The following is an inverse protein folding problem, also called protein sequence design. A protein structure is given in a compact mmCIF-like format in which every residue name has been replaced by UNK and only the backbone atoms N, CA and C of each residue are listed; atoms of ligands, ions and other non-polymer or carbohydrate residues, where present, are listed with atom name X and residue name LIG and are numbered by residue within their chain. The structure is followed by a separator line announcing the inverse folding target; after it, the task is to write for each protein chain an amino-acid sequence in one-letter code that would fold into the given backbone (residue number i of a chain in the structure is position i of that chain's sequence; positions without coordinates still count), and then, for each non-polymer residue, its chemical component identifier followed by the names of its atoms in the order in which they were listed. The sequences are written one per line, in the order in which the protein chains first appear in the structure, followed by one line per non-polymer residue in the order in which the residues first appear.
data_IF_455289866903
#
_entry.id   IF_455289866903
#
_cell.length_a   1.000
_cell.length_b   1.000
_cell.length_c   1.000
_cell.angle_alpha   90.00
_cell.angle_beta   90.00
_cell.angle_gamma   90.00
#
_symmetry.space_group_name_H-M   'P 1'
#
loop_
_entity.id
_entity.type
_entity.pdbx_description
1 polymer ?
#
# COMPACT_ATOMS: atom_id res chain seq x y z
N UNK A 1 7.03 -19.57 -7.32
CA UNK A 1 7.99 -19.78 -6.33
C UNK A 1 6.46 -18.48 -5.82
N UNK A 2 6.16 -19.18 -4.24
CA UNK A 2 5.76 -18.23 -3.66
C UNK A 2 6.46 -16.93 -3.18
N UNK A 3 6.21 -15.95 -3.18
CA UNK A 3 6.76 -14.90 -2.68
C UNK A 3 6.90 -14.77 -1.20
N UNK A 4 6.26 -15.38 -0.60
CA UNK A 4 6.34 -15.53 1.68
C UNK A 4 7.10 -16.80 1.35
N UNK A 5 7.46 -17.29 0.41
CA UNK A 5 8.77 -19.06 0.65
C UNK A 5 9.81 -18.89 1.54
N UNK A 6 10.33 -17.66 1.00
CA UNK A 6 11.77 -17.14 1.53
C UNK A 6 11.65 -16.08 3.11
N UNK A 7 10.13 -15.90 3.51
CA UNK A 7 9.66 -14.70 4.53
C UNK A 7 9.95 -15.50 5.81
N UNK A 8 10.66 -15.20 6.94
CA UNK A 8 10.01 -15.47 8.43
C UNK A 8 9.35 -15.10 8.51
N UNK A 9 8.40 -16.26 9.50
CA UNK A 9 6.99 -15.90 9.71
C UNK A 9 6.74 -14.21 10.94
N UNK A 10 7.81 -13.77 11.19
CA UNK A 10 8.12 -12.39 12.31
C UNK A 10 8.27 -11.25 11.33
N UNK A 11 8.52 -11.37 9.98
CA UNK A 11 8.69 -10.99 8.56
C UNK A 11 7.39 -10.64 7.92
N UNK A 12 6.70 -11.67 7.44
CA UNK A 12 5.41 -11.78 7.43
C UNK A 12 4.12 -11.11 8.18
N UNK A 13 4.40 -11.13 9.62
CA UNK A 13 3.53 -10.82 10.86
C UNK A 13 3.66 -9.30 10.52
N UNK A 14 4.81 -9.07 10.57
CA UNK A 14 5.74 -7.20 9.86
C UNK A 14 4.68 -6.80 9.01
N UNK A 15 4.75 -7.29 7.56
CA UNK A 15 4.19 -6.77 6.68
C UNK A 15 2.57 -6.73 6.57
N UNK A 16 2.14 -7.82 7.31
CA UNK A 16 0.64 -7.84 8.04
C UNK A 16 0.04 -6.25 8.47
N UNK A 17 0.73 -6.54 9.62
CA UNK A 17 0.72 -5.27 10.82
C UNK A 17 1.18 -4.01 9.76
N UNK A 18 1.90 -3.71 9.02
CA UNK A 18 2.24 -2.68 8.17
C UNK A 18 0.99 -2.51 7.81
N UNK A 19 0.85 -2.75 6.68
CA UNK A 19 -0.88 -2.90 5.78
C UNK A 19 -1.99 -2.63 6.67
N UNK A 20 -2.24 -3.57 7.57
CA UNK A 20 -3.80 -3.85 8.24
C UNK A 20 -3.61 -1.90 9.46
N UNK A 21 -2.60 -2.24 9.81
CA UNK A 21 -2.38 -0.70 10.86
C UNK A 21 -2.57 0.50 10.32
N UNK A 22 -2.08 0.44 9.07
CA UNK A 22 -2.00 1.82 8.03
C UNK A 22 -2.76 2.00 7.28
N UNK A 23 -3.76 2.69 7.31
CA UNK A 23 -4.59 3.30 6.44
C UNK A 23 -3.99 4.02 5.13
N UNK A 24 -2.67 4.66 5.43
CA UNK A 24 -1.92 5.79 4.73
C UNK A 24 -0.43 5.65 4.69
N UNK A 25 -0.01 5.07 4.89
CA UNK A 25 1.46 4.45 5.00
C UNK A 25 1.39 3.18 3.76
N UNK A 26 0.54 2.43 3.73
CA UNK A 26 0.35 0.95 2.55
C UNK A 26 0.24 1.76 1.43
N UNK A 27 -0.78 2.43 1.34
CA UNK A 27 -0.66 3.30 0.00
C UNK A 27 0.17 3.94 -0.92
N UNK A 28 0.74 4.52 0.26
CA UNK A 28 2.35 5.33 -0.37
C UNK A 28 3.28 4.18 -1.06
N UNK A 29 3.57 3.47 0.35
CA UNK A 29 4.54 2.25 -0.76
C UNK A 29 4.03 1.36 -1.70
N UNK A 30 2.83 0.73 -1.16
CA UNK A 30 2.53 0.22 -2.89
C UNK A 30 2.49 1.22 -4.03
N UNK A 31 2.48 2.50 -3.82
CA UNK A 31 2.61 3.64 -5.18
C UNK A 31 3.91 3.58 -6.00
N UNK A 32 4.98 3.17 -4.87
CA UNK A 32 6.19 3.88 -5.32
C UNK A 32 6.77 2.17 -5.38
N UNK A 33 5.95 1.43 -5.19
CA UNK A 33 6.88 0.03 -5.48
C UNK A 33 6.04 -0.39 -6.96
N UNK A 34 4.98 0.22 -7.58
CA UNK A 34 4.45 0.42 -8.93
C UNK A 34 4.85 1.39 -9.38
N UNK A 35 5.55 2.60 -8.76
CA UNK A 35 5.95 3.63 -9.83
C UNK A 35 7.66 3.57 -10.39
N UNK A 36 8.15 2.23 -10.59
CA UNK A 36 9.71 2.24 -10.06
C UNK A 36 10.75 2.71 -9.46
N UNK A 37 9.81 3.59 -8.26
CA UNK A 37 10.39 4.34 -7.30
C UNK A 37 11.48 3.55 -6.37
N UNK A 38 12.51 4.33 -5.94
CA UNK A 38 12.92 3.34 -4.84
C UNK A 38 13.18 4.39 -3.48
N UNK A 39 12.36 5.29 -3.29
CA UNK A 39 12.38 6.21 -2.48
C UNK A 39 11.49 7.13 -2.11
N UNK A 40 10.80 7.06 -0.64
CA UNK A 40 9.17 7.41 -0.35
C UNK A 40 9.82 7.89 0.73
N UNK A 41 9.36 9.36 0.68
CA UNK A 41 9.53 10.33 1.93
C UNK A 41 7.99 10.91 2.01
N UNK A 42 7.46 11.02 3.42
CA UNK A 42 6.10 11.34 3.64
C UNK A 42 6.04 11.94 5.22
N UNK A 43 5.32 12.71 5.39
CA UNK A 43 5.01 13.19 7.24
C UNK A 43 3.92 12.06 7.75
N UNK A 44 4.48 11.74 9.13
CA UNK A 44 4.14 10.82 9.48
C UNK A 44 3.38 11.21 10.99
N UNK A 45 2.38 10.77 11.78
CA UNK A 45 2.54 11.10 13.12
C UNK A 45 2.74 10.84 13.91
N UNK A 46 3.13 11.03 15.23
CA UNK A 46 4.45 9.91 16.33
C UNK A 46 3.51 9.16 17.14
N UNK A 47 2.26 9.06 17.08
CA UNK A 47 1.28 8.13 17.46
C UNK A 47 1.28 6.91 16.56
N UNK A 48 1.06 7.42 15.32
CA UNK A 48 1.48 6.19 14.77
C UNK A 48 2.78 5.57 13.94
N UNK A 49 3.96 6.58 13.94
CA UNK A 49 5.11 5.99 14.06
C UNK A 49 4.96 4.60 15.24
N UNK A 50 4.88 5.29 16.26
CA UNK A 50 5.24 4.15 17.53
C UNK A 50 4.70 2.74 17.21
N UNK A 51 3.24 2.86 16.49
CA UNK A 51 2.42 1.69 16.28
C UNK A 51 2.80 0.64 15.21
N UNK A 52 4.19 1.64 14.38
CA UNK A 52 4.47 1.00 13.07
C UNK A 52 5.95 0.82 12.63
N UNK A 53 6.92 1.30 13.99
CA UNK A 53 8.58 1.26 14.13
C UNK A 53 9.18 0.13 13.99
N UNK A 54 8.32 -0.29 14.87
CA UNK A 54 8.74 -2.07 15.31
C UNK A 54 8.57 -2.77 13.80
N UNK A 55 7.95 -2.69 12.67
CA UNK A 55 7.39 -3.65 11.66
C UNK A 55 8.53 -2.94 10.81
N UNK A 56 8.74 -1.62 10.68
CA UNK A 56 9.45 -0.97 9.64
C UNK A 56 10.75 -1.34 10.20
N UNK A 57 11.67 -1.50 11.34
CA UNK A 57 12.69 -2.10 11.72
C UNK A 57 12.82 -3.36 11.51
N UNK A 58 11.71 -4.08 11.36
CA UNK A 58 11.69 -5.50 11.44
C UNK A 58 12.34 -6.01 9.53
N UNK A 59 11.75 -5.04 8.93
CA UNK A 59 11.54 -5.14 7.77
C UNK A 59 13.06 -4.43 6.87
N UNK A 60 13.45 -3.44 7.74
CA UNK A 60 14.74 -3.28 7.28
C UNK A 60 15.91 -4.23 8.01
N UNK A 61 15.69 -4.79 8.97
CA UNK A 61 16.51 -5.96 9.21
C UNK A 61 16.36 -7.20 8.40
N UNK A 62 15.43 -7.49 7.50
CA UNK A 62 14.98 -8.11 6.50
C UNK A 62 15.89 -8.16 5.09
N UNK A 63 16.42 -7.18 5.24
CA UNK A 63 17.10 -5.98 3.75
C UNK A 63 15.71 -5.54 2.72
N UNK A 64 14.61 -5.25 3.24
CA UNK A 64 13.61 -4.98 1.85
C UNK A 64 13.75 -3.30 1.85
N UNK A 65 14.13 -2.23 2.52
CA UNK A 65 14.78 -0.91 2.19
C UNK A 65 15.14 -0.36 3.80
N UNK A 66 16.21 0.58 3.84
CA UNK A 66 16.54 1.53 4.82
C UNK A 66 15.36 2.38 4.80
N UNK A 67 15.15 2.89 5.98
CA UNK A 67 13.95 3.65 6.65
C UNK A 67 14.82 5.17 7.86
N UNK A 68 14.62 5.65 7.65
CA UNK A 68 15.13 7.12 8.65
C UNK A 68 14.16 7.97 8.99
N UNK A 69 13.70 8.00 10.26
CA UNK A 69 12.82 9.10 10.66
C UNK A 69 13.76 10.39 11.19
N UNK A 70 13.00 11.63 10.71
CA UNK A 70 13.64 13.06 10.53
C UNK A 70 12.81 13.81 11.44
N UNK A 71 13.30 14.45 12.58
CA UNK A 71 12.20 15.07 13.28
C UNK A 71 12.03 16.59 12.55
N UNK A 72 11.06 16.62 12.31
CA UNK A 72 10.21 17.83 11.32
C UNK A 72 10.13 19.31 12.17
N UNK A 73 11.45 19.96 12.71
CA UNK A 73 11.73 20.74 13.33
C UNK A 73 10.87 22.47 12.42
N UNK A 74 10.65 21.72 11.72
CA UNK A 74 9.73 23.09 11.14
C UNK A 74 7.93 22.92 11.23
N UNK A 75 7.68 22.03 11.79
CA UNK A 75 6.18 21.39 12.01
C UNK A 75 6.03 22.71 13.07
N UNK A 76 4.85 23.11 12.97
CA UNK A 76 3.79 24.44 13.89
C UNK A 76 3.42 22.98 14.53
N UNK A 77 3.18 21.99 14.07
CA UNK A 77 3.10 20.13 15.12
C UNK A 77 3.94 19.93 15.79
N UNK A 78 4.26 20.00 17.07
CA UNK A 78 5.29 18.93 17.93
C UNK A 78 4.94 17.64 17.51
N UNK A 79 4.18 16.76 17.12
CA UNK A 79 3.71 15.74 16.70
C UNK A 79 4.05 14.89 15.45
N UNK A 80 4.66 15.50 14.48
CA UNK A 80 4.87 14.84 12.75
C UNK A 80 6.61 14.45 12.76
N UNK A 81 6.62 13.64 12.46
CA UNK A 81 8.24 13.30 11.78
C UNK A 81 8.09 13.30 10.41
N UNK A 82 9.01 13.14 9.60
CA UNK A 82 9.21 13.13 8.27
C UNK A 82 10.02 11.62 8.11
N UNK A 83 9.00 10.17 7.61
CA UNK A 83 9.51 9.45 7.59
C UNK A 83 10.13 9.27 5.85
N UNK A 84 11.19 8.82 5.62
CA UNK A 84 12.05 8.60 4.41
C UNK A 84 12.19 7.28 4.58
N UNK A 85 12.10 6.25 3.49
CA UNK A 85 12.36 4.89 3.22
C UNK A 85 13.18 5.37 1.92
N UNK A 86 14.15 4.49 1.99
CA UNK A 86 14.32 4.01 0.26
C UNK A 86 15.46 2.81 0.13
N UNK A 87 15.97 2.65 -1.07
CA UNK A 87 16.64 1.60 -1.43
C UNK A 87 15.89 0.20 -1.14
N UNK A 88 14.41 0.47 -1.65
CA UNK A 88 13.61 -0.21 -1.87
C UNK A 88 13.58 -1.38 -3.17
N UNK A 89 13.89 -2.50 -2.20
CA UNK A 89 14.24 -3.86 -3.11
C UNK A 89 13.11 -4.20 -3.88
N UNK A 90 13.68 -5.02 -4.50
CA UNK A 90 13.07 -5.72 -6.13
C UNK A 90 11.99 -6.81 -5.21
N UNK A 91 12.63 -7.38 -4.37
CA UNK A 91 11.85 -8.78 -3.80
C UNK A 91 10.93 -7.91 -2.47
N UNK A 92 11.40 -6.49 -2.08
CA UNK A 92 9.82 -5.80 -1.06
C UNK A 92 8.89 -5.73 -2.35
N UNK A 93 9.14 -5.11 -3.83
CA UNK A 93 7.99 -4.94 -4.58
C UNK A 93 7.24 -6.11 -4.74
N UNK A 94 7.81 -7.39 -5.27
CA UNK A 94 7.35 -8.40 -5.13
C UNK A 94 6.27 -8.62 -4.63
N UNK A 95 6.92 -8.77 -3.26
CA UNK A 95 5.77 -9.66 -2.06
C UNK A 95 5.16 -8.47 -1.72
N UNK A 96 4.97 -7.25 -1.84
CA UNK A 96 3.62 -5.97 -2.02
C UNK A 96 2.75 -6.63 -2.70
N UNK A 97 3.11 -6.27 -4.38
CA UNK A 97 2.54 -6.43 -5.45
C UNK A 97 1.90 -8.02 -5.18
N UNK A 98 2.17 -8.76 -4.55
CA UNK A 98 1.57 -10.14 -4.47
C UNK A 98 0.66 -10.13 -3.48
N UNK A 99 1.05 -9.51 -2.45
CA UNK A 99 -0.53 -8.96 -1.00
C UNK A 99 -1.74 -8.10 -1.69
N UNK A 100 -1.66 -7.11 -2.87
CA UNK A 100 -2.69 -6.84 -3.64
C UNK A 100 -3.77 -7.82 -3.85
N UNK A 101 -4.94 -7.71 -3.79
CA UNK A 101 -5.80 -7.68 -4.88
C UNK A 101 -5.42 -7.91 -6.07
N UNK A 102 -5.25 -8.76 -7.39
CA UNK A 102 -5.12 -8.63 -8.52
C UNK A 102 -6.25 -7.99 -8.54
N UNK A 103 -6.62 -6.50 -8.90
CA UNK A 103 -7.58 -5.65 -8.85
C UNK A 103 -7.94 -5.55 -10.40
N UNK A 104 -7.92 -7.11 -11.23
CA UNK A 104 -8.60 -7.67 -12.70
C UNK A 104 -9.51 -8.97 -12.43
N UNK A 105 -10.63 -8.41 -11.87
CA UNK A 105 -11.33 -8.80 -12.70
C UNK A 105 -13.04 -7.78 -12.79
N UNK A 106 -12.45 -6.91 -13.41
CA UNK A 106 -13.37 -6.43 -13.57
C UNK A 106 -13.63 -6.08 -15.28
N UNK A 107 -13.25 -7.29 -15.86
CA UNK A 107 -13.54 -7.45 -16.85
C UNK A 107 -15.28 -8.33 -16.65
N UNK A 108 -16.04 -7.06 -16.74
CA UNK A 108 -17.53 -7.39 -17.26
C UNK A 108 -17.41 -8.24 -18.01
N UNK A 109 -18.07 -9.66 -17.92
CA UNK A 109 -18.79 -10.35 -19.19
C UNK A 109 -19.56 -9.58 -19.44
N UNK A 110 -19.91 -8.43 -20.14
CA UNK A 110 -20.54 -7.50 -21.23
C UNK A 110 -21.26 -8.65 -21.89
N UNK A 111 -22.90 -9.67 -21.61
CA UNK A 111 -23.52 -9.55 -22.33
C UNK A 111 -23.91 -9.16 -23.79
N UNK A 112 -23.17 -9.28 -24.61
CA UNK A 112 -23.08 -8.56 -25.94
C UNK A 112 -24.95 -9.11 -26.34
N UNK A 113 -25.59 -8.23 -25.96
CA UNK A 113 -27.03 -8.42 -26.36
C UNK A 113 -27.66 -8.28 -25.53
N UNK A 114 -29.14 -7.39 -25.92
CA UNK A 114 -29.51 -7.05 -26.97
C UNK A 114 -30.48 -5.56 -27.03
N UNK A 115 -30.10 -5.02 -27.82
CA UNK A 115 -30.78 -3.75 -27.84
C UNK A 115 -32.26 -4.02 -28.42
N UNK A 116 -33.66 -3.94 -27.56
CA UNK A 116 -34.50 -4.02 -27.37
C UNK A 116 -35.18 -2.53 -27.10
N UNK A 117 -35.79 -1.78 -28.27
CA UNK A 117 -37.14 -0.89 -28.89
C UNK A 117 -37.65 -0.42 -27.80
N UNK A 118 -37.61 0.44 -27.76
CA UNK A 118 -38.73 1.51 -27.32
C UNK A 118 -40.30 0.86 -27.11
N UNK A 119 -40.97 1.39 -26.42
CA UNK A 119 -42.26 1.63 -26.49
C UNK A 119 -42.97 2.77 -26.11
N UNK A 120 -43.34 3.32 -26.76
CA UNK A 120 -44.40 4.66 -26.38
C UNK A 120 -45.34 3.81 -26.46
N UNK A 121 -46.16 4.41 -25.02
CA UNK A 121 -47.55 3.99 -25.10
C UNK A 121 -47.87 5.19 -23.75
N UNK A 122 -48.59 6.47 -23.90
CA UNK A 122 -49.67 6.51 -24.58
C UNK A 122 -50.49 6.23 -22.84
N UNK A 123 -51.71 7.64 -22.11
CA UNK A 123 -52.53 7.39 -21.03
C UNK A 123 -51.98 8.67 -20.10
N UNK A 124 -51.98 10.12 -20.02
CA UNK A 124 -53.51 10.45 -20.20
C UNK A 124 -53.93 10.71 -18.60
N UNK A 125 -54.62 12.12 -18.15
CA UNK A 125 -55.88 12.20 -18.53
C UNK A 125 -55.50 13.69 -19.86
#
# INVERSE_FOLDING_TARGET
MSPFEDLQPSHRASLLGLRDRTTYLWPEIVQICRAEGTTLTCSIRAKTLLEVEGALIALQDAGFFSFNKITDDHSDHPKLYRLQIQGITDRFKHVVNSMEPSNNRRTSSRPKGLIRRIKSRLLGP
#
